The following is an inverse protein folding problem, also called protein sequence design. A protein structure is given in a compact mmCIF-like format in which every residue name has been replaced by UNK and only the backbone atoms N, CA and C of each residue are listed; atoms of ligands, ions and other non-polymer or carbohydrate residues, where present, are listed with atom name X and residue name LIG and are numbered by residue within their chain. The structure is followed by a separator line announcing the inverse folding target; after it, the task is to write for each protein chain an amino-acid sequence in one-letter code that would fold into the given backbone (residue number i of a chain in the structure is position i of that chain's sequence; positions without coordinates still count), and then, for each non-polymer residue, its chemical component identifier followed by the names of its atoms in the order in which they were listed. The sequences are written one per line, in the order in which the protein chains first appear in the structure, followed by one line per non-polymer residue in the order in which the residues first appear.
data_IF_597746197977
#
_entry.id   IF_597746197977
#
_cell.length_a   1.000
_cell.length_b   1.000
_cell.length_c   1.000
_cell.angle_alpha   90.00
_cell.angle_beta   90.00
_cell.angle_gamma   90.00
#
_symmetry.space_group_name_H-M   'P 1'
#
loop_
_entity.id
_entity.type
_entity.pdbx_description
1 polymer ?
#
# COMPACT_ATOMS: atom_id res chain seq x y z
N UNK A 1 -24.49 2.69 34.74
CA UNK A 1 -23.81 3.19 35.29
C UNK A 1 -22.66 3.52 33.82
N UNK A 2 -22.52 5.20 33.73
CA UNK A 2 -21.69 6.13 33.04
C UNK A 2 -21.10 5.68 31.81
N UNK A 3 -21.45 6.37 30.77
CA UNK A 3 -20.53 6.95 29.46
C UNK A 3 -19.67 6.99 30.23
N UNK A 4 -18.60 6.89 28.87
CA UNK A 4 -17.20 7.91 28.46
C UNK A 4 -16.67 7.34 26.96
N UNK A 5 -16.84 8.65 26.10
CA UNK A 5 -16.43 8.70 25.13
C UNK A 5 -14.64 8.98 25.37
N UNK A 6 -13.79 8.74 24.87
CA UNK A 6 -12.31 9.40 24.70
C UNK A 6 -11.95 10.40 23.35
N UNK A 7 -13.03 11.23 22.78
CA UNK A 7 -12.84 12.31 21.92
C UNK A 7 -12.90 13.73 22.33
N UNK A 8 -12.51 14.35 23.60
CA UNK A 8 -12.29 15.61 24.19
C UNK A 8 -10.99 15.71 24.71
N UNK A 9 -9.91 15.44 24.68
CA UNK A 9 -8.57 15.39 25.42
C UNK A 9 -7.71 15.82 24.74
N UNK A 10 -7.74 16.84 23.57
CA UNK A 10 -7.21 17.13 22.67
C UNK A 10 -6.73 18.49 22.24
N UNK A 11 -8.28 18.88 22.95
CA UNK A 11 -8.18 20.85 22.45
C UNK A 11 -8.15 21.82 23.54
N UNK A 12 -7.68 21.07 24.19
CA UNK A 12 -7.08 22.22 25.59
C UNK A 12 -5.71 22.65 26.48
N UNK A 13 -4.88 22.72 24.74
CA UNK A 13 -3.48 23.04 25.27
C UNK A 13 -3.25 24.85 24.13
N UNK A 14 -4.28 24.92 24.25
CA UNK A 14 -3.92 26.47 23.04
C UNK A 14 -4.41 27.44 23.62
N UNK A 15 -4.94 27.56 24.92
CA UNK A 15 -5.52 28.94 25.47
C UNK A 15 -5.04 29.50 26.35
N UNK A 16 -3.72 29.44 26.60
CA UNK A 16 -2.83 29.98 27.84
C UNK A 16 -1.93 30.67 27.87
N UNK A 17 -1.31 31.20 26.65
CA UNK A 17 -0.08 32.00 26.49
C UNK A 17 -0.36 33.00 25.50
N UNK A 18 -1.14 34.11 26.04
CA UNK A 18 -1.85 35.40 25.58
C UNK A 18 -2.58 36.65 26.02
N UNK A 19 -2.84 36.52 27.51
CA UNK A 19 -3.23 37.17 28.14
C UNK A 19 -3.50 37.44 29.79
N UNK A 20 -1.98 37.86 30.01
CA UNK A 20 -1.64 38.08 31.27
C UNK A 20 -0.54 38.68 31.35
N UNK A 21 0.07 40.12 31.35
CA UNK A 21 1.11 40.73 31.13
C UNK A 21 1.31 42.22 31.26
N UNK A 22 1.06 43.01 32.05
CA UNK A 22 0.91 44.60 32.97
C UNK A 22 1.81 45.56 32.12
N UNK A 23 0.77 47.04 31.78
CA UNK A 23 1.42 48.22 31.54
C UNK A 23 2.51 48.19 32.12
N UNK A 24 3.58 48.27 31.23
CA UNK A 24 4.53 49.53 32.15
C UNK A 24 5.03 50.54 31.13
N UNK A 25 4.73 51.45 31.03
CA UNK A 25 4.95 52.52 29.92
C UNK A 25 6.77 53.04 29.39
N UNK A 26 7.12 52.07 28.59
CA UNK A 26 8.59 51.91 28.09
C UNK A 26 7.94 53.13 26.82
N UNK A 27 8.84 54.26 26.72
CA UNK A 27 9.32 55.39 25.45
C UNK A 27 8.65 55.02 24.28
N UNK A 28 8.25 55.22 23.64
CA UNK A 28 8.27 55.67 22.16
C UNK A 28 9.52 56.14 21.44
N UNK A 29 10.03 54.71 21.27
CA UNK A 29 11.05 54.99 20.34
C UNK A 29 10.78 54.24 18.59
N UNK A 30 11.01 54.84 17.58
CA UNK A 30 10.11 54.46 16.18
C UNK A 30 11.75 53.22 15.31
N UNK A 31 10.83 52.51 14.39
CA UNK A 31 9.44 52.19 14.44
C UNK A 31 9.34 51.07 14.15
N UNK A 32 7.67 50.60 14.17
CA UNK A 32 7.43 49.10 13.79
C UNK A 32 7.74 48.06 12.73
N UNK A 33 9.48 48.20 11.93
CA UNK A 33 9.65 47.88 10.92
C UNK A 33 10.26 46.51 10.60
N UNK A 34 10.74 45.99 12.03
CA UNK A 34 11.58 44.55 11.97
C UNK A 34 10.70 43.82 12.17
N UNK A 35 9.48 43.74 13.00
CA UNK A 35 8.30 42.80 13.16
C UNK A 35 7.67 42.48 11.91
N UNK A 36 7.08 43.59 10.55
CA UNK A 36 6.68 43.45 9.94
C UNK A 36 7.42 42.64 8.65
N UNK A 37 8.52 42.93 8.97
CA UNK A 37 9.47 41.98 7.45
C UNK A 37 9.51 40.55 8.33
N UNK A 38 9.86 40.51 9.61
CA UNK A 38 9.55 38.92 9.87
C UNK A 38 8.28 38.07 10.25
N UNK A 39 7.19 38.78 9.93
CA UNK A 39 6.19 38.19 9.50
C UNK A 39 5.88 38.27 8.53
N UNK A 40 6.18 38.69 7.51
CA UNK A 40 5.88 38.77 5.88
C UNK A 40 6.96 37.38 5.27
N UNK A 41 8.52 37.31 6.10
CA UNK A 41 8.97 36.44 5.68
C UNK A 41 8.69 35.20 6.06
N UNK A 42 7.88 34.90 7.70
CA UNK A 42 7.27 33.44 7.86
C UNK A 42 6.16 33.03 6.85
N UNK A 43 5.47 34.07 6.49
CA UNK A 43 4.64 33.94 5.80
C UNK A 43 4.79 33.62 4.53
N UNK A 44 5.78 34.03 3.69
CA UNK A 44 6.87 33.49 2.98
C UNK A 44 7.12 32.21 2.96
N UNK A 45 7.32 31.58 3.67
CA UNK A 45 8.01 30.52 4.42
C UNK A 45 6.82 29.71 4.32
N UNK A 46 5.83 29.62 5.11
CA UNK A 46 4.67 28.71 5.21
C UNK A 46 3.50 28.97 3.67
N UNK A 47 3.77 29.52 3.23
CA UNK A 47 2.96 29.89 1.79
C UNK A 47 3.91 28.68 0.97
N UNK A 48 5.48 28.59 0.78
CA UNK A 48 6.44 27.53 0.39
C UNK A 48 6.08 26.44 0.63
N UNK A 49 6.06 26.33 2.13
CA UNK A 49 5.99 25.12 2.32
C UNK A 49 4.35 24.54 2.41
N UNK A 50 3.54 25.21 2.39
CA UNK A 50 1.92 24.90 1.81
C UNK A 50 2.00 24.48 0.17
N UNK A 51 2.33 25.09 -0.61
CA UNK A 51 2.91 24.60 -1.93
C UNK A 51 3.26 23.10 -2.14
N UNK A 52 4.43 23.01 -1.48
CA UNK A 52 4.96 22.27 -1.31
C UNK A 52 4.36 20.31 -0.83
N UNK A 53 4.09 21.09 0.17
CA UNK A 53 2.65 20.03 0.68
C UNK A 53 1.83 19.66 -0.57
N UNK A 54 1.62 20.34 -0.96
CA UNK A 54 0.39 20.00 -1.61
C UNK A 54 0.72 19.49 -3.31
N UNK A 55 1.78 19.77 -4.00
CA UNK A 55 2.47 19.07 -4.79
C UNK A 55 3.45 17.88 -4.31
N UNK A 56 3.34 17.51 -3.32
CA UNK A 56 3.44 16.32 -2.82
C UNK A 56 2.63 15.28 -2.48
N UNK A 57 1.02 15.52 -2.22
CA UNK A 57 -0.21 14.99 -1.99
C UNK A 57 -0.34 14.97 -3.14
N UNK A 58 -0.76 15.91 -4.65
CA UNK A 58 -1.10 15.70 -5.67
C UNK A 58 -0.34 14.48 -6.17
N UNK A 59 1.18 14.67 -6.23
CA UNK A 59 2.08 13.39 -6.91
C UNK A 59 1.57 11.83 -5.90
N UNK A 60 1.40 11.87 -4.90
CA UNK A 60 1.11 10.72 -3.99
C UNK A 60 -0.37 10.23 -4.43
N UNK A 61 -1.35 11.04 -4.93
CA UNK A 61 -2.83 10.69 -5.19
C UNK A 61 -2.53 9.88 -7.01
N UNK A 62 -1.58 10.85 -7.68
CA UNK A 62 -1.63 10.43 -8.93
C UNK A 62 -0.71 8.84 -9.40
N UNK A 63 0.48 8.77 -8.11
CA UNK A 63 1.49 8.17 -8.31
C UNK A 63 0.13 6.18 -8.07
N UNK A 64 -0.90 6.62 -7.15
CA UNK A 64 -2.09 5.70 -6.46
C UNK A 64 -2.87 5.43 -7.54
N UNK A 65 -3.54 6.47 -7.81
CA UNK A 65 -4.34 6.47 -9.17
C UNK A 65 -3.32 5.12 -10.48
N UNK A 66 -2.45 5.84 -10.73
CA UNK A 66 -1.84 4.66 -11.99
C UNK A 66 -1.17 3.37 -11.28
N UNK A 67 -1.33 3.21 -10.03
CA UNK A 67 -0.98 2.14 -9.23
C UNK A 67 -2.65 1.19 -9.73
N UNK A 68 -3.36 1.99 -9.44
CA UNK A 68 -4.64 1.08 -9.10
C UNK A 68 -5.38 0.72 -10.68
N UNK A 69 -5.16 1.88 -11.61
CA UNK A 69 -5.23 1.18 -13.19
C UNK A 69 -4.54 0.03 -13.46
N UNK A 70 -3.48 0.24 -13.27
CA UNK A 70 -2.19 -0.84 -13.73
C UNK A 70 -2.60 -2.38 -12.96
N UNK A 71 -3.32 -2.14 -11.76
CA UNK A 71 -3.64 -3.53 -10.67
C UNK A 71 -4.01 -4.84 -11.46
N UNK A 72 -5.23 -4.54 -12.00
CA UNK A 72 -5.94 -6.01 -13.07
C UNK A 72 -5.04 -5.85 -13.95
N UNK A 73 -4.66 -5.58 -14.96
CA UNK A 73 -4.46 -6.11 -15.86
C UNK A 73 -2.46 -6.87 -15.00
N UNK A 74 -2.03 -6.29 -13.98
CA UNK A 74 -1.11 -6.91 -13.42
C UNK A 74 -1.07 -8.00 -12.77
N UNK A 75 -2.38 -7.91 -12.32
CA UNK A 75 -3.20 -9.22 -11.84
C UNK A 75 -3.15 -10.98 -12.56
N UNK A 76 -3.44 -9.99 -13.84
CA UNK A 76 -4.29 -11.08 -14.96
C UNK A 76 -2.58 -11.65 -15.35
N UNK A 77 -1.93 -10.97 -15.71
CA UNK A 77 -0.33 -11.13 -16.43
C UNK A 77 0.02 -12.21 -15.11
N UNK A 78 0.23 -12.14 -14.20
CA UNK A 78 0.72 -12.91 -13.55
C UNK A 78 -0.21 -14.41 -12.87
N UNK A 79 -1.64 -14.89 -13.07
CA UNK A 79 -2.62 -15.51 -13.23
C UNK A 79 -2.04 -16.49 -14.57
N UNK A 80 -1.60 -15.85 -15.76
CA UNK A 80 -1.76 -16.63 -16.87
C UNK A 80 0.19 -16.63 -16.55
N UNK A 81 1.16 -15.94 -16.30
CA UNK A 81 2.25 -16.25 -15.99
C UNK A 81 2.45 -17.74 -15.22
N UNK A 82 1.76 -17.79 -14.12
CA UNK A 82 1.52 -19.20 -12.90
C UNK A 82 1.08 -20.01 -14.07
N UNK A 83 -0.03 -19.96 -14.56
CA UNK A 83 -0.56 -20.86 -15.59
C UNK A 83 0.41 -22.04 -16.38
N UNK A 84 1.04 -20.95 -17.28
CA UNK A 84 2.23 -21.26 -18.22
C UNK A 84 3.10 -22.30 -17.52
N UNK A 85 3.88 -21.28 -16.44
CA UNK A 85 4.53 -22.13 -15.60
C UNK A 85 4.62 -23.55 -15.22
N UNK A 86 2.98 -22.87 -14.40
CA UNK A 86 2.83 -24.93 -14.15
C UNK A 86 2.60 -25.73 -15.03
N UNK A 87 2.12 -25.49 -16.29
CA UNK A 87 2.14 -26.37 -17.24
C UNK A 87 3.67 -27.01 -18.15
N UNK A 88 4.12 -26.18 -18.28
CA UNK A 88 5.79 -26.26 -18.40
C UNK A 88 6.55 -26.72 -17.30
N UNK A 89 6.19 -27.15 -16.33
CA UNK A 89 6.81 -27.76 -15.29
C UNK A 89 6.45 -29.13 -15.40
N UNK A 90 5.07 -29.24 -15.54
CA UNK A 90 4.38 -30.85 -15.67
C UNK A 90 4.62 -31.61 -16.59
N UNK A 91 5.44 -30.64 -17.95
CA UNK A 91 5.43 -31.45 -19.20
C UNK A 91 7.25 -31.41 -19.21
N UNK A 92 7.89 -31.20 -17.95
CA UNK A 92 9.25 -31.29 -18.18
C UNK A 92 9.70 -32.91 -17.56
N UNK A 93 10.87 -33.16 -18.74
CA UNK A 93 11.57 -35.00 -17.88
C UNK A 93 11.89 -34.55 -16.71
N UNK A 94 12.03 -35.91 -15.96
CA UNK A 94 11.92 -35.88 -14.61
C UNK A 94 13.11 -35.18 -13.93
N UNK A 95 13.97 -35.39 -14.36
CA UNK A 95 15.54 -35.10 -13.91
C UNK A 95 15.59 -33.28 -13.57
N UNK A 96 14.77 -32.39 -14.54
CA UNK A 96 14.60 -31.44 -15.08
C UNK A 96 13.51 -30.63 -14.11
N UNK A 97 13.00 -31.60 -13.12
CA UNK A 97 11.62 -31.11 -13.27
C UNK A 97 11.96 -30.50 -11.44
N UNK A 98 12.99 -30.60 -10.63
CA UNK A 98 12.93 -29.68 -9.65
C UNK A 98 13.40 -28.65 -9.32
N UNK A 99 14.27 -28.19 -10.45
CA UNK A 99 14.92 -27.09 -11.10
C UNK A 99 13.83 -26.16 -11.70
N UNK A 100 13.11 -26.58 -12.38
CA UNK A 100 11.55 -26.34 -12.35
C UNK A 100 10.67 -25.63 -11.59
N UNK A 101 10.39 -26.85 -10.34
CA UNK A 101 9.95 -26.36 -9.45
C UNK A 101 10.42 -24.91 -8.56
N UNK A 102 11.86 -25.15 -7.91
CA UNK A 102 12.34 -24.15 -7.88
C UNK A 102 11.75 -22.76 -8.42
N UNK A 103 12.33 -22.61 -9.77
CA UNK A 103 12.39 -20.92 -10.32
C UNK A 103 11.00 -20.71 -10.31
N UNK A 104 10.14 -22.14 -10.21
CA UNK A 104 8.44 -21.34 -10.19
C UNK A 104 8.02 -20.55 -8.89
N UNK A 105 8.89 -21.61 -7.73
CA UNK A 105 8.75 -20.76 -6.45
C UNK A 105 9.43 -19.97 -6.28
N UNK A 106 10.38 -19.43 -6.37
CA UNK A 106 11.09 -18.30 -6.68
C UNK A 106 10.40 -16.77 -7.27
N UNK A 107 9.49 -17.05 -8.61
CA UNK A 107 9.10 -16.59 -9.07
C UNK A 107 7.78 -16.13 -8.40
N UNK A 108 7.20 -17.14 -7.99
CA UNK A 108 5.97 -16.66 -6.97
C UNK A 108 6.31 -15.94 -5.91
N UNK A 109 7.21 -16.35 -5.29
CA UNK A 109 7.98 -15.71 -3.57
C UNK A 109 8.07 -14.05 -4.52
N UNK A 110 8.57 -13.66 -5.68
CA UNK A 110 9.26 -12.51 -6.03
C UNK A 110 7.68 -11.65 -6.13
N UNK A 111 6.93 -12.55 -7.21
CA UNK A 111 5.49 -11.59 -7.65
C UNK A 111 4.81 -11.53 -6.62
N UNK A 112 4.70 -12.21 -5.38
CA UNK A 112 4.13 -11.95 -4.08
C UNK A 112 4.56 -10.57 -2.92
N UNK A 113 6.06 -10.77 -3.37
CA UNK A 113 6.54 -9.05 -2.67
C UNK A 113 6.06 -8.08 -3.64
N UNK A 114 6.13 -8.44 -4.76
CA UNK A 114 6.28 -6.93 -5.66
C UNK A 114 4.30 -6.60 -5.28
N UNK A 115 3.32 -7.48 -4.85
CA UNK A 115 2.07 -7.55 -4.60
C UNK A 115 2.34 -6.44 -2.80
N UNK A 116 3.12 -7.20 -2.11
CA UNK A 116 3.31 -6.78 -1.20
C UNK A 116 3.29 -5.14 -1.23
N UNK A 117 4.67 -4.50 -1.67
CA UNK A 117 5.26 -3.64 -1.90
C UNK A 117 3.74 -2.96 -2.88
N UNK A 118 3.08 -3.03 -3.82
CA UNK A 118 2.32 -2.55 -4.54
C UNK A 118 1.05 -2.08 -3.58
N UNK A 119 0.34 -3.22 -2.06
CA UNK A 119 -0.54 -3.39 -0.97
C UNK A 119 0.03 -1.41 -0.28
N UNK A 120 1.51 -1.67 0.29
CA UNK A 120 1.43 -0.18 0.81
C UNK A 120 1.24 1.17 -0.23
N UNK A 121 1.49 0.78 -1.63
CA UNK A 121 1.33 2.07 -2.17
C UNK A 121 -0.15 2.21 -2.33
N UNK A 122 -0.89 1.42 -2.26
CA UNK A 122 -2.59 1.22 -2.50
C UNK A 122 -3.42 1.69 -1.14
N UNK A 123 -2.35 1.45 -0.47
CA UNK A 123 -3.36 1.98 1.00
C UNK A 123 -4.47 3.61 0.85
N UNK A 124 -5.64 2.98 1.71
CA UNK A 124 -6.33 4.26 1.01
C UNK A 124 -7.55 4.09 0.13
N UNK A 125 -6.87 3.45 -0.96
CA UNK A 125 -7.69 2.72 -1.85
C UNK A 125 -8.46 2.01 -1.70
N UNK A 126 -9.17 1.60 -2.72
CA UNK A 126 -10.51 0.66 -3.32
C UNK A 126 -9.67 -0.93 -3.62
N UNK A 127 -8.41 -0.87 -4.07
CA UNK A 127 -7.32 -2.26 -4.71
C UNK A 127 -6.36 -2.54 -3.00
N UNK A 128 -6.12 -1.31 -1.98
CA UNK A 128 -5.82 -2.13 -1.16
C UNK A 128 -5.97 -3.71 -0.98
N UNK A 129 -7.12 -4.21 -0.28
CA UNK A 129 -7.84 -5.29 -0.28
C UNK A 129 -6.93 -6.46 -0.76
N UNK A 130 -7.22 -6.00 -2.54
CA UNK A 130 -7.20 -6.86 -3.18
C UNK A 130 -5.50 -7.42 -3.77
N UNK A 131 -4.70 -6.35 -3.25
CA UNK A 131 -3.68 -6.03 -3.50
C UNK A 131 -2.61 -6.99 -2.34
N UNK A 132 -3.25 -6.79 -0.93
CA UNK A 132 -2.60 -7.94 -0.04
C UNK A 132 -3.22 -9.64 -0.13
N UNK A 133 -4.55 -9.19 -0.40
CA UNK A 133 -5.28 -11.13 -0.96
C UNK A 133 -4.15 -11.61 -2.24
N UNK A 134 -3.94 -10.50 -3.77
CA UNK A 134 -2.87 -11.15 -4.33
C UNK A 134 -1.25 -11.89 -3.98
N UNK A 135 -1.02 -10.49 -2.84
CA UNK A 135 0.31 -11.03 -2.38
C UNK A 135 0.17 -12.69 -1.59
N UNK A 136 -0.48 -12.93 -0.99
CA UNK A 136 -0.96 -14.10 -0.18
C UNK A 136 -1.17 -14.97 -1.21
N UNK A 137 -1.78 -14.80 -2.59
CA UNK A 137 -2.08 -15.58 -3.24
C UNK A 137 -0.92 -16.38 -3.85
N UNK A 138 0.19 -15.38 -4.01
CA UNK A 138 1.41 -16.02 -4.83
C UNK A 138 2.30 -16.46 -3.60
N UNK A 139 2.24 -15.95 -1.99
CA UNK A 139 3.21 -16.69 -0.57
C UNK A 139 2.40 -17.83 -1.22
N UNK A 140 1.09 -18.30 -1.16
CA UNK A 140 1.04 -19.86 -0.94
C UNK A 140 0.83 -20.60 -1.65
N UNK A 141 1.23 -19.88 -3.30
CA UNK A 141 1.97 -20.61 -4.29
C UNK A 141 3.19 -21.07 -4.71
N UNK A 142 3.98 -20.30 -3.94
CA UNK A 142 5.29 -20.52 -3.54
C UNK A 142 5.18 -21.71 -2.38
N UNK A 143 4.78 -21.70 -1.35
CA UNK A 143 4.32 -23.05 -0.56
C UNK A 143 3.88 -24.29 -1.24
N UNK A 144 3.08 -23.56 -2.06
CA UNK A 144 2.74 -25.08 -2.86
C UNK A 144 3.49 -25.59 -3.61
N UNK A 145 4.10 -24.44 -4.68
CA UNK A 145 5.11 -24.96 -5.79
C UNK A 145 6.57 -26.02 -5.21
N UNK A 146 6.45 -25.83 -3.83
CA UNK A 146 8.03 -26.54 -2.74
C UNK A 146 7.20 -27.80 -3.04
N UNK A 147 6.01 -27.85 -2.47
CA UNK A 147 5.01 -29.22 -2.31
C UNK A 147 5.60 -29.88 -3.17
N UNK A 148 4.89 -29.49 -4.69
CA UNK A 148 5.20 -30.00 -5.57
C UNK A 148 6.26 -30.49 -6.14
N UNK A 149 7.89 -30.12 -5.72
CA UNK A 149 9.06 -30.39 -5.67
C UNK A 149 9.12 -31.94 -4.99
N UNK A 150 9.00 -32.07 -3.81
CA UNK A 150 8.72 -33.01 -2.67
C UNK A 150 8.61 -34.37 -3.06
N UNK A 151 6.90 -33.78 -3.89
CA UNK A 151 6.16 -35.47 -3.80
C UNK A 151 4.66 -34.96 -4.68
N UNK A 152 5.01 -35.21 -6.32
CA UNK A 152 3.95 -34.75 -6.97
C UNK A 152 2.58 -35.43 -6.59
N UNK A 153 2.40 -36.40 -6.32
CA UNK A 153 1.09 -36.66 -5.40
C UNK A 153 -0.01 -35.06 -4.36
N UNK A 154 1.12 -34.96 -3.60
CA UNK A 154 1.51 -34.13 -2.55
C UNK A 154 0.88 -32.82 -2.78
N UNK A 155 1.00 -32.21 -3.63
CA UNK A 155 0.38 -31.05 -4.68
C UNK A 155 -0.96 -30.90 -4.65
N UNK A 156 -1.61 -31.96 -5.06
CA UNK A 156 -3.06 -32.07 -5.81
C UNK A 156 -3.92 -32.01 -4.19
N UNK A 157 -3.19 -32.69 -3.48
CA UNK A 157 -3.71 -32.64 -2.05
C UNK A 157 -3.88 -31.31 -1.15
N UNK A 158 -2.49 -30.85 -1.14
CA UNK A 158 -1.99 -29.47 -0.72
C UNK A 158 -3.40 -28.55 -0.69
N UNK A 159 -3.86 -28.56 1.07
CA UNK A 159 -4.66 -28.27 2.05
C UNK A 159 -4.89 -26.43 1.39
N UNK A 160 -3.85 -25.62 0.95
CA UNK A 160 -3.77 -24.32 0.60
C UNK A 160 -4.12 -23.69 -0.67
N UNK A 161 -4.95 -24.94 -1.45
CA UNK A 161 -5.67 -24.93 -2.92
C UNK A 161 -6.53 -24.37 -2.70
N UNK A 162 -7.58 -24.92 -2.21
CA UNK A 162 -8.62 -24.27 -1.69
C UNK A 162 -8.83 -22.74 -1.16
N UNK A 163 -7.43 -22.45 -0.49
CA UNK A 163 -7.87 -20.69 0.05
C UNK A 163 -6.65 -20.14 -0.75
N UNK A 164 -6.12 -20.08 -2.06
CA UNK A 164 -5.59 -19.81 -3.35
C UNK A 164 -7.07 -19.79 -4.33
N UNK A 165 -7.56 -20.57 -4.36
CA UNK A 165 -8.53 -20.67 -5.17
C UNK A 165 -9.64 -19.50 -4.84
N UNK A 166 -10.11 -19.44 -3.62
CA UNK A 166 -10.91 -18.46 -2.81
C UNK A 166 -10.09 -16.96 -3.40
N UNK A 167 -8.87 -16.70 -2.49
CA UNK A 167 -8.60 -15.49 -2.40
C UNK A 167 -8.35 -15.19 -4.22
N UNK A 168 -7.91 -16.04 -5.19
CA UNK A 168 -8.21 -15.48 -7.17
C UNK A 168 -9.70 -15.19 -6.93
N UNK A 169 -10.47 -16.12 -6.47
CA UNK A 169 -12.02 -15.57 -7.08
C UNK A 169 -12.25 -14.01 -6.11
N UNK A 170 -11.75 -13.68 -5.20
CA UNK A 170 -11.97 -12.39 -4.41
C UNK A 170 -11.59 -11.06 -5.35
N UNK A 171 -10.03 -11.18 -5.84
CA UNK A 171 -8.93 -10.35 -7.21
C UNK A 171 -9.79 -10.18 -8.01
N UNK A 172 -10.24 -11.48 -8.74
CA UNK A 172 -11.00 -11.19 -9.55
C UNK A 172 -12.23 -10.74 -9.69
N UNK A 173 -13.03 -10.64 -8.61
CA UNK A 173 -14.51 -9.94 -8.36
C UNK A 173 -13.86 -8.62 -8.64
N UNK A 174 -13.29 -8.01 -7.84
CA UNK A 174 -12.29 -6.76 -7.24
C UNK A 174 -11.89 -6.00 -9.10
N UNK A 175 -11.86 -6.80 -9.59
CA UNK A 175 -11.15 -6.53 -11.30
C UNK A 175 -12.39 -6.26 -12.12
N UNK A 176 -13.34 -7.15 -12.18
CA UNK A 176 -14.79 -7.31 -13.11
C UNK A 176 -15.62 -6.12 -12.32
N UNK A 177 -15.63 -5.86 -11.12
CA UNK A 177 -16.39 -4.67 -10.96
C UNK A 177 -16.29 -3.30 -11.42
N UNK A 178 -14.79 -3.05 -11.89
CA UNK A 178 -14.49 -2.09 -12.97
C UNK A 178 -14.93 -2.16 -14.41
N UNK A 179 -15.15 -3.15 -15.24
CA UNK A 179 -15.14 -3.56 -16.19
C UNK A 179 -17.17 -2.92 -16.58
N UNK A 180 -17.52 -3.29 -15.65
CA UNK A 180 -18.92 -2.40 -16.08
C UNK A 180 -19.01 -1.00 -14.76
N UNK A 181 -18.38 -0.53 -14.88
CA UNK A 181 -18.06 0.93 -14.77
C UNK A 181 -17.13 1.91 -16.11
#
# INVERSE_FOLDING_TARGET
MRYRNPAAFFATLLSLALLSGCATTAKIGPPASNTAVRADRTAALALRAAREARQKEAAIRAQKAQAAQEFCSRWQRGLRLARRNLMGCAQMPGRDLPFCWDAVSQWSADEGMAFTRLSVVLTGTSFYAASRQAATFFSLSQSWTRACREDHGSCAAAPQVARMQSLKAQVNARCQTLSLR
#
